data_IF_900693959747
#
_entry.id   IF_900693959747
#
_cell.length_a   1.000
_cell.length_b   1.000
_cell.length_c   1.000
_cell.angle_alpha   90.00
_cell.angle_beta   90.00
_cell.angle_gamma   90.00
#
_symmetry.space_group_name_H-M   'P 1'
#
loop_
_entity.id
_entity.type
_entity.pdbx_description
1 polymer ?
#
# COMPACT_ATOMS: atom_id res chain seq x y z
N UNK A 1 22.16 -7.18 -15.95
CA UNK A 1 23.47 -8.24 -15.07
C UNK A 1 23.11 -9.49 -14.86
N UNK A 2 23.75 -10.51 -15.85
CA UNK A 2 22.65 -12.00 -14.78
C UNK A 2 23.04 -12.38 -13.46
N UNK A 3 22.19 -12.82 -12.46
CA UNK A 3 22.54 -13.45 -11.63
C UNK A 3 22.25 -14.79 -11.83
N UNK A 4 22.15 -15.33 -10.25
CA UNK A 4 22.05 -16.94 -9.88
C UNK A 4 21.12 -16.69 -9.12
N UNK A 5 20.07 -17.32 -9.02
CA UNK A 5 18.53 -17.51 -8.15
C UNK A 5 18.78 -18.79 -7.42
N UNK A 6 18.74 -18.87 -6.10
CA UNK A 6 18.34 -19.60 -5.21
C UNK A 6 17.22 -19.92 -4.67
N UNK A 7 16.00 -21.05 -5.14
CA UNK A 7 14.92 -21.27 -4.84
C UNK A 7 14.56 -22.21 -3.58
N UNK A 8 13.44 -22.01 -2.49
CA UNK A 8 13.00 -23.18 -1.94
C UNK A 8 11.54 -22.79 -2.06
N UNK A 9 10.40 -23.83 -1.95
CA UNK A 9 9.37 -23.72 -2.58
C UNK A 9 8.92 -23.13 -3.23
N UNK A 10 9.74 -22.58 -4.46
CA UNK A 10 9.53 -22.06 -5.69
C UNK A 10 9.32 -20.34 -5.20
N UNK A 11 10.06 -19.75 -4.53
CA UNK A 11 10.54 -18.34 -3.65
C UNK A 11 11.99 -18.44 -3.69
N UNK A 12 12.33 -17.21 -4.63
CA UNK A 12 13.56 -16.60 -4.08
C UNK A 12 14.02 -16.73 -2.55
N UNK A 13 14.89 -17.30 -2.61
CA UNK A 13 15.62 -17.46 -1.05
C UNK A 13 17.51 -16.56 -1.11
N UNK A 14 17.56 -16.64 -2.18
CA UNK A 14 19.01 -16.24 -2.39
C UNK A 14 19.39 -15.52 -3.77
N UNK A 15 20.78 -14.59 -3.95
CA UNK A 15 21.05 -14.23 -5.04
C UNK A 15 22.05 -14.54 -5.32
N UNK A 16 23.35 -14.62 -6.24
CA UNK A 16 24.32 -14.74 -6.45
C UNK A 16 24.76 -14.34 -7.34
N UNK A 17 26.14 -13.48 -7.84
CA UNK A 17 26.90 -13.43 -9.23
C UNK A 17 27.58 -13.81 -10.03
N UNK A 18 27.64 -15.21 -9.17
CA UNK A 18 28.15 -16.09 -9.88
C UNK A 18 27.81 -17.68 -9.71
N UNK A 19 27.44 -18.64 -10.64
CA UNK A 19 26.56 -19.67 -10.52
C UNK A 19 27.28 -20.53 -9.53
N UNK A 20 26.31 -21.78 -8.67
CA UNK A 20 26.27 -22.39 -7.70
C UNK A 20 25.74 -23.92 -8.05
N UNK A 21 26.69 -24.55 -8.13
CA UNK A 21 26.41 -26.15 -8.40
C UNK A 21 25.62 -26.62 -7.38
N UNK A 22 24.64 -26.68 -7.06
CA UNK A 22 23.77 -27.65 -6.26
C UNK A 22 22.87 -26.72 -5.35
N UNK A 23 23.16 -25.14 -5.71
CA UNK A 23 22.60 -24.49 -4.81
C UNK A 23 22.05 -23.57 -5.42
N UNK A 24 22.66 -22.47 -6.47
CA UNK A 24 21.90 -21.38 -7.15
C UNK A 24 22.42 -21.40 -8.99
N UNK A 25 21.60 -22.22 -9.55
CA UNK A 25 21.80 -22.36 -11.17
C UNK A 25 20.89 -22.14 -12.17
N UNK A 26 20.27 -21.27 -11.78
CA UNK A 26 19.17 -20.49 -12.30
C UNK A 26 19.61 -19.12 -12.43
N UNK A 27 19.72 -19.13 -13.94
CA UNK A 27 20.00 -17.49 -14.23
C UNK A 27 18.95 -16.92 -13.88
N UNK A 28 19.10 -15.75 -13.87
CA UNK A 28 17.76 -14.79 -14.46
C UNK A 28 18.72 -12.95 -14.10
N UNK A 29 17.68 -12.58 -15.07
CA UNK A 29 17.87 -11.01 -15.36
C UNK A 29 17.93 -9.84 -13.59
N UNK A 30 18.98 -9.36 -13.73
CA UNK A 30 18.92 -8.26 -12.25
C UNK A 30 17.80 -7.41 -12.90
N UNK A 31 17.22 -7.11 -13.51
CA UNK A 31 15.87 -6.44 -13.81
C UNK A 31 14.81 -7.26 -14.06
N UNK A 32 14.62 -8.79 -13.65
CA UNK A 32 13.78 -9.19 -13.22
C UNK A 32 12.88 -9.13 -12.38
N UNK A 33 11.51 -8.71 -11.94
CA UNK A 33 10.38 -8.02 -10.85
C UNK A 33 10.73 -9.14 -10.06
N UNK A 34 10.48 -10.66 -9.94
CA UNK A 34 10.94 -11.14 -8.65
C UNK A 34 12.35 -11.07 -7.78
N UNK A 35 12.80 -10.44 -8.78
CA UNK A 35 14.49 -10.75 -8.18
C UNK A 35 14.55 -8.86 -7.67
N UNK A 36 14.01 -8.01 -8.20
CA UNK A 36 13.89 -6.94 -7.45
C UNK A 36 13.26 -6.52 -6.29
N UNK A 37 11.77 -7.25 -6.43
CA UNK A 37 11.22 -7.45 -5.03
C UNK A 37 11.95 -8.46 -3.77
N UNK A 38 12.45 -9.06 -4.37
CA UNK A 38 13.63 -9.96 -3.44
C UNK A 38 14.63 -8.64 -2.91
N UNK A 39 15.12 -8.47 -3.66
CA UNK A 39 16.64 -7.50 -2.88
C UNK A 39 15.67 -6.09 -2.44
N UNK A 40 14.32 -5.62 -2.58
CA UNK A 40 13.43 -4.55 -2.27
C UNK A 40 12.20 -4.88 -1.42
N UNK A 41 11.97 -5.53 -1.08
CA UNK A 41 10.94 -5.87 -0.04
C UNK A 41 10.11 -4.69 0.18
N UNK A 42 8.71 -4.93 -0.17
CA UNK A 42 7.34 -3.56 0.18
C UNK A 42 7.85 -3.66 1.61
N UNK A 43 7.82 -2.71 2.46
CA UNK A 43 8.23 -2.38 3.41
C UNK A 43 6.62 -1.98 4.43
N UNK A 44 6.26 -2.25 5.02
CA UNK A 44 4.88 -1.44 5.93
C UNK A 44 5.16 0.13 6.13
N UNK A 45 5.89 0.85 5.85
CA UNK A 45 6.22 2.46 5.67
C UNK A 45 5.86 2.63 4.18
N UNK A 46 6.29 1.80 3.60
CA UNK A 46 5.64 2.28 2.48
C UNK A 46 4.24 1.89 1.82
N UNK A 47 3.42 1.17 2.59
CA UNK A 47 2.03 1.00 2.43
C UNK A 47 1.21 2.39 3.24
N UNK A 48 2.23 2.19 4.73
CA UNK A 48 1.03 3.52 4.78
C UNK A 48 1.42 4.98 4.42
N UNK A 49 2.94 5.55 3.75
CA UNK A 49 2.77 6.31 3.57
C UNK A 49 2.27 6.40 1.58
N UNK A 50 1.18 5.30 1.30
CA UNK A 50 1.02 5.15 -0.14
C UNK A 50 -0.75 5.59 -0.13
N UNK A 51 -0.91 5.22 1.56
CA UNK A 51 -2.77 5.54 2.11
C UNK A 51 -2.89 6.61 2.92
N UNK A 52 -1.91 7.43 3.33
CA UNK A 52 -1.63 8.54 3.63
C UNK A 52 -1.68 9.74 2.52
N UNK A 53 -0.94 9.18 1.31
CA UNK A 53 -0.94 9.99 0.01
C UNK A 53 -2.29 10.06 0.03
N UNK A 54 -2.96 9.08 -0.19
CA UNK A 54 -4.45 8.22 -0.99
C UNK A 54 -5.26 9.53 -0.27
N UNK A 55 -5.42 9.64 1.54
CA UNK A 55 -6.27 10.30 1.98
C UNK A 55 -5.72 12.03 1.49
N UNK A 56 -4.48 11.87 1.92
CA UNK A 56 -4.43 13.65 1.30
C UNK A 56 -4.80 14.43 -0.07
N UNK A 57 -4.21 12.91 -1.15
CA UNK A 57 -4.96 13.47 -2.67
C UNK A 57 -6.57 13.68 -2.00
N UNK A 58 -7.75 12.73 -1.88
CA UNK A 58 -9.07 13.08 -1.47
C UNK A 58 -9.45 14.19 -0.63
N UNK A 59 -8.59 14.74 0.17
CA UNK A 59 -9.07 16.00 0.92
C UNK A 59 -8.92 16.88 -0.38
N UNK A 60 -7.40 17.16 -1.30
CA UNK A 60 -7.36 17.80 -2.01
C UNK A 60 -8.06 18.31 -3.58
N UNK A 61 -8.99 16.98 -3.89
CA UNK A 61 -10.18 17.35 -4.62
C UNK A 61 -10.98 18.26 -4.43
N UNK A 62 -11.73 18.30 -2.92
CA UNK A 62 -12.37 19.20 -2.11
C UNK A 62 -11.58 20.72 -1.92
N UNK A 63 -10.59 21.07 -2.42
CA UNK A 63 -9.64 22.30 -2.52
C UNK A 63 -9.33 22.47 -0.87
N UNK A 64 -8.83 21.21 -0.08
CA UNK A 64 -8.24 21.37 0.97
C UNK A 64 -6.73 21.20 0.74
N UNK A 65 -6.07 21.48 1.93
CA UNK A 65 -4.18 21.43 1.67
C UNK A 65 -4.19 19.80 1.92
N UNK A 66 -4.87 19.15 2.94
CA UNK A 66 -4.26 17.54 3.48
C UNK A 66 -5.57 17.33 4.32
N UNK A 67 -5.67 15.77 4.46
CA UNK A 67 -6.93 15.25 5.42
C UNK A 67 -6.84 15.38 6.71
N UNK A 68 -5.74 16.24 7.72
CA UNK A 68 -5.89 17.03 8.40
C UNK A 68 -6.43 18.30 8.42
N UNK A 69 -6.37 19.27 7.47
CA UNK A 69 -6.86 20.37 7.70
C UNK A 69 -8.50 20.28 7.01
N UNK A 70 -9.05 18.90 6.56
CA UNK A 70 -10.13 18.63 5.86
C UNK A 70 -10.95 18.08 7.46
N UNK A 71 -10.53 17.36 8.35
CA UNK A 71 -10.88 16.96 9.22
C UNK A 71 -11.27 17.56 10.35
N UNK A 72 -10.71 18.55 10.14
CA UNK A 72 -10.70 20.06 11.20
C UNK A 72 -12.18 20.56 11.17
N UNK A 73 -12.55 20.32 9.97
CA UNK A 73 -13.98 20.88 9.76
C UNK A 73 -15.16 20.11 10.71
N UNK A 74 -15.00 19.18 10.61
CA UNK A 74 -15.88 18.35 11.67
C UNK A 74 -17.31 18.85 12.22
N UNK A 75 -16.33 20.24 12.81
CA UNK A 75 -17.73 21.11 13.84
C UNK A 75 -17.90 22.25 13.53
N UNK A 76 -17.40 22.54 12.52
CA UNK A 76 -17.92 24.01 11.20
C UNK A 76 -18.94 24.35 11.80
N UNK A 77 -19.15 25.65 11.87
CA UNK A 77 -20.56 26.32 11.92
C UNK A 77 -21.24 26.35 9.89
N UNK A 78 -20.16 26.11 9.32
CA UNK A 78 -20.64 25.91 7.94
C UNK A 78 -20.99 24.47 7.53
N UNK A 79 -22.65 24.52 7.20
CA UNK A 79 -23.13 22.82 7.16
C UNK A 79 -22.45 21.96 6.34
N UNK A 80 -21.92 22.67 4.78
CA UNK A 80 -21.01 22.05 3.54
C UNK A 80 -19.90 21.36 4.22
N UNK A 81 -18.99 22.01 5.52
CA UNK A 81 -18.33 22.09 5.28
C UNK A 81 -17.83 20.70 6.46
N UNK A 82 -18.75 20.70 7.53
CA UNK A 82 -19.07 20.07 8.62
C UNK A 82 -19.50 18.56 7.85
N UNK A 83 -20.49 18.32 7.23
CA UNK A 83 -21.03 17.62 6.03
C UNK A 83 -19.72 16.75 5.44
N UNK A 84 -19.19 17.25 4.79
CA UNK A 84 -17.88 17.16 3.84
C UNK A 84 -16.85 16.38 4.95
N UNK A 85 -16.39 16.92 5.91
CA UNK A 85 -15.46 16.60 7.28
C UNK A 85 -16.08 15.12 7.66
N UNK A 86 -17.24 14.98 8.01
CA UNK A 86 -17.79 14.03 8.40
C UNK A 86 -18.01 12.90 7.78
N UNK A 87 -17.94 12.92 6.20
CA UNK A 87 -18.05 11.66 5.25
C UNK A 87 -16.09 11.67 4.79
N UNK A 88 -15.75 12.39 5.13
CA UNK A 88 -13.81 12.19 5.15
C UNK A 88 -13.46 11.24 6.47
N UNK A 89 -13.94 12.16 7.18
CA UNK A 89 -13.22 11.32 8.60
C UNK A 89 -13.91 9.54 8.46
N UNK A 90 -14.91 9.49 8.29
CA UNK A 90 -15.79 8.15 8.36
C UNK A 90 -15.00 6.92 6.97
N UNK A 91 -15.25 7.87 6.17
CA UNK A 91 -14.17 7.01 5.21
C UNK A 91 -12.26 6.78 5.31
N UNK A 92 -11.94 7.83 6.14
CA UNK A 92 -10.45 7.84 6.27
C UNK A 92 -10.04 6.63 7.19
N UNK A 93 -12.08 6.63 8.57
CA UNK A 93 -11.45 5.62 9.29
C UNK A 93 -11.64 4.34 9.09
N UNK A 94 -12.53 3.54 7.57
CA UNK A 94 -12.58 2.67 7.25
C UNK A 94 -11.06 2.45 6.02
N UNK A 95 -10.65 3.24 5.96
CA UNK A 95 -9.25 2.88 4.79
C UNK A 95 -8.57 2.37 5.89
N UNK A 96 -8.28 2.74 7.05
CA UNK A 96 -7.33 2.73 8.00
C UNK A 96 -7.96 0.91 8.87
N UNK A 97 -9.14 1.14 9.21
CA UNK A 97 -9.22 -0.03 9.70
C UNK A 97 -9.06 -1.53 9.04
N UNK A 98 -9.41 -1.36 7.05
CA UNK A 98 -9.45 -1.93 6.42
C UNK A 98 -7.80 -2.70 6.45
N UNK A 99 -6.93 -1.53 6.00
CA UNK A 99 -5.50 -1.39 5.64
C UNK A 99 -4.83 -2.21 6.99
N UNK A 100 -5.12 -2.40 8.20
CA UNK A 100 -4.91 -3.14 9.82
C UNK A 100 -5.39 -4.48 9.69
N UNK A 101 -6.59 -4.79 9.08
CA UNK A 101 -7.09 -6.27 8.97
C UNK A 101 -6.64 -6.71 7.82
N UNK A 102 -5.87 -6.43 7.08
CA UNK A 102 -5.42 -7.24 5.84
C UNK A 102 -3.77 -7.37 6.19
N UNK A 103 -3.52 -5.88 6.83
CA UNK A 103 -2.02 -6.42 7.59
C UNK A 103 -1.69 -7.48 8.64
N UNK A 104 -2.80 -7.82 9.34
CA UNK A 104 -3.23 -8.73 10.19
C UNK A 104 -2.97 -10.06 9.02
N UNK A 105 -4.38 -9.89 8.29
CA UNK A 105 -4.24 -11.18 7.44
C UNK A 105 -2.74 -11.96 7.10
N UNK A 106 -1.91 -10.63 6.29
CA UNK A 106 -0.89 -11.40 5.39
C UNK A 106 0.34 -11.86 6.74
N UNK A 107 -0.09 -10.79 8.39
CA UNK A 107 1.13 -11.42 9.22
C UNK A 107 0.75 -13.40 9.61
N UNK A 108 -0.74 -13.11 9.60
CA UNK A 108 -0.98 -14.88 9.79
C UNK A 108 -0.89 -15.92 8.69
N UNK A 109 -0.09 -15.33 7.80
CA UNK A 109 -0.12 -16.50 6.54
C UNK A 109 -1.45 -16.76 5.44
N UNK A 110 -2.46 -15.53 6.05
CA UNK A 110 -3.96 -15.63 5.14
C UNK A 110 -3.85 -15.37 4.29
N UNK A 111 -3.03 -14.54 3.81
CA UNK A 111 -3.14 -13.57 2.52
C UNK A 111 -2.14 -13.22 2.12
N UNK A 112 -1.28 -13.40 1.08
CA UNK A 112 0.38 -12.92 0.16
C UNK A 112 0.01 -11.67 0.57
N UNK A 113 1.61 -10.91 0.67
CA UNK A 113 1.58 -9.83 0.40
C UNK A 113 0.96 -8.96 -0.34
N UNK A 114 0.19 -8.02 -0.73
CA UNK A 114 0.05 -7.53 -2.37
C UNK A 114 0.89 -6.47 -2.52
N UNK A 115 0.99 -5.99 -3.73
CA UNK A 115 1.96 -5.10 -4.22
C UNK A 115 1.02 -3.53 -2.94
N UNK A 116 1.87 -2.72 -3.25
CA UNK A 116 1.08 -1.09 -3.04
C UNK A 116 -0.35 -1.01 -4.01
N UNK A 117 -0.11 -1.03 -5.01
CA UNK A 117 -0.59 -0.66 -6.38
C UNK A 117 -2.17 -1.19 -6.05
N UNK A 118 -2.01 -2.92 -6.39
CA UNK A 118 -3.02 -3.54 -5.89
C UNK A 118 -3.75 -3.26 -4.36
N UNK A 119 -3.29 -2.95 -3.33
CA UNK A 119 -3.76 -2.99 -2.31
C UNK A 119 -4.21 -1.36 -2.25
N UNK A 120 -3.95 -0.29 -2.69
CA UNK A 120 -4.43 1.01 -2.87
C UNK A 120 -5.90 0.57 -3.78
N UNK A 121 -6.14 -0.33 -4.79
CA UNK A 121 -6.77 -0.56 -5.61
C UNK A 121 -7.91 -1.05 -4.69
N UNK A 122 -8.04 -2.32 -3.87
CA UNK A 122 -8.66 -2.03 -3.16
C UNK A 122 -9.61 -1.08 -1.85
N UNK A 123 -9.49 0.03 -2.35
CA UNK A 123 -10.07 1.18 -1.22
C UNK A 123 -10.95 1.71 -2.16
N UNK A 124 -12.04 1.33 -1.05
CA UNK A 124 -13.48 1.54 -1.73
C UNK A 124 -13.15 3.55 -1.57
N UNK A 125 -13.70 4.11 -2.72
CA UNK A 125 -13.93 5.51 -3.25
C UNK A 125 -14.76 5.85 -2.03
N UNK A 126 -14.57 7.50 -1.57
CA UNK A 126 -15.04 8.30 -0.95
C UNK A 126 -16.37 8.30 -1.75
N UNK A 127 -17.29 8.78 -0.39
CA UNK A 127 -19.16 8.71 -1.04
C UNK A 127 -19.42 10.34 -0.35
N UNK A 128 -19.17 11.01 -1.26
CA UNK A 128 -19.23 12.48 -0.99
C UNK A 128 -20.98 12.93 -0.83
N UNK A 129 -21.16 14.09 0.53
CA UNK A 129 -22.63 14.26 0.51
C UNK A 129 -22.88 15.03 -0.62
N UNK A 130 -24.12 14.81 -1.22
CA UNK A 130 -24.62 15.78 -2.38
C UNK A 130 -25.16 17.22 -1.98
N UNK A 131 -24.61 18.02 -2.84
CA UNK A 131 -25.48 19.43 -2.34
C UNK A 131 -26.43 20.03 -2.44
#
# INVERSE_FOLDING_TARGET
MNIFVQRSEGAIVGIYANFQEGFAEEPMDDSDPEVIAFLNPVSITDYENAIQNLVDSTARERQFRDGVTLASYIGSTKPKWAAEAQAFVAWRDNVWFYAYGELAKVQAGQREQPTVEQFLAEIAPIAWPLS
#
